data_IF_007320033975
#
_entry.id   IF_007320033975
#
_cell.length_a   1.000
_cell.length_b   1.000
_cell.length_c   1.000
_cell.angle_alpha   90.00
_cell.angle_beta   90.00
_cell.angle_gamma   90.00
#
_symmetry.space_group_name_H-M   'P 1'
#
loop_
_entity.id
_entity.type
_entity.pdbx_description
1 polymer ?
#
# COMPACT_ATOMS: atom_id res chain seq x y z
N UNK A 1 11.15 2.71 -10.38
CA UNK A 1 12.62 3.19 -9.49
C UNK A 1 12.70 4.45 -9.60
N UNK A 2 12.91 5.20 -8.39
CA UNK A 2 13.05 6.95 -8.28
C UNK A 2 14.54 6.65 -7.38
N UNK A 3 15.38 7.83 -8.05
CA UNK A 3 16.49 8.00 -6.82
C UNK A 3 16.16 9.49 -6.14
N UNK A 4 16.52 9.12 -4.92
CA UNK A 4 16.21 10.79 -4.11
C UNK A 4 17.79 10.96 -3.47
N UNK A 5 18.24 11.96 -3.32
CA UNK A 5 19.29 12.76 -2.55
C UNK A 5 19.22 14.25 -1.76
N UNK A 6 20.35 14.63 -1.56
CA UNK A 6 20.13 15.94 -1.26
C UNK A 6 21.63 16.25 -1.32
N UNK A 7 21.17 17.20 -2.07
CA UNK A 7 22.29 18.41 -2.27
C UNK A 7 23.27 18.91 -1.49
N UNK A 8 24.23 18.57 -1.17
CA UNK A 8 25.39 18.92 -0.50
C UNK A 8 24.87 20.20 -0.08
N UNK A 9 25.19 21.24 -0.96
CA UNK A 9 25.30 22.31 -0.99
C UNK A 9 23.96 23.20 -0.56
N UNK A 10 22.94 22.87 -1.13
CA UNK A 10 21.51 23.58 -0.65
C UNK A 10 21.32 22.88 0.27
N UNK A 11 21.12 21.65 0.67
CA UNK A 11 20.68 20.94 1.13
C UNK A 11 19.22 20.46 0.51
N UNK A 12 18.53 20.54 -0.19
CA UNK A 12 17.72 20.19 -1.15
C UNK A 12 17.21 18.68 -1.23
N UNK A 13 16.27 18.66 -0.81
CA UNK A 13 15.80 17.05 -1.56
C UNK A 13 15.97 16.79 -3.65
N UNK A 14 16.67 16.23 -3.67
CA UNK A 14 16.01 16.13 -5.21
C UNK A 14 15.70 14.32 -5.58
N UNK A 15 14.80 14.40 -6.70
CA UNK A 15 14.17 13.46 -6.86
C UNK A 15 14.82 13.19 -8.55
N UNK A 16 15.13 11.99 -9.07
CA UNK A 16 15.12 11.72 -10.38
C UNK A 16 14.22 10.27 -10.76
N UNK A 17 13.49 10.21 -11.49
CA UNK A 17 13.22 8.97 -11.91
C UNK A 17 13.79 7.91 -12.91
N UNK A 18 14.84 7.19 -12.66
CA UNK A 18 15.12 5.76 -13.40
C UNK A 18 14.59 5.02 -14.18
N UNK A 19 13.58 4.73 -13.92
CA UNK A 19 12.70 3.67 -14.70
C UNK A 19 11.17 3.38 -14.30
N UNK A 20 10.63 3.10 -15.31
CA UNK A 20 9.53 2.47 -15.21
C UNK A 20 9.32 1.34 -15.86
N UNK A 21 10.03 -0.07 -15.87
CA UNK A 21 9.77 -0.76 -16.39
C UNK A 21 8.45 -1.56 -16.23
N UNK A 22 7.99 -2.37 -17.34
CA UNK A 22 6.83 -3.57 -17.06
C UNK A 22 7.58 -4.75 -17.22
N UNK A 23 7.31 -5.40 -15.99
CA UNK A 23 7.40 -6.60 -15.40
C UNK A 23 6.19 -7.79 -16.34
N UNK A 24 7.83 -8.96 -16.93
CA UNK A 24 6.42 -9.91 -17.83
C UNK A 24 7.04 -11.30 -16.64
N UNK A 25 5.74 -11.77 -17.14
CA UNK A 25 5.68 -13.36 -16.43
C UNK A 25 5.48 -13.30 -14.98
N UNK A 26 5.70 -14.04 -14.34
CA UNK A 26 5.71 -14.58 -12.87
C UNK A 26 6.43 -13.38 -11.77
N UNK A 27 6.30 -12.51 -11.01
CA UNK A 27 6.88 -11.60 -10.36
C UNK A 27 7.36 -11.96 -9.29
N UNK A 28 8.26 -13.02 -9.32
CA UNK A 28 9.24 -13.49 -8.01
C UNK A 28 10.48 -13.03 -7.90
N UNK A 29 11.18 -13.01 -6.80
CA UNK A 29 11.68 -12.33 -5.86
C UNK A 29 12.98 -12.18 -6.47
N UNK A 30 13.40 -13.56 -7.54
CA UNK A 30 14.69 -13.17 -8.26
C UNK A 30 14.80 -12.75 -9.40
N UNK A 31 13.99 -12.39 -9.88
CA UNK A 31 13.24 -11.85 -10.63
C UNK A 31 13.02 -10.22 -10.85
N UNK A 32 13.10 -9.88 -9.69
CA UNK A 32 13.10 -8.37 -8.85
C UNK A 32 14.49 -7.97 -8.31
N UNK A 33 14.91 -8.69 -8.30
CA UNK A 33 16.58 -8.77 -8.08
C UNK A 33 17.20 -8.40 -9.21
N UNK A 34 16.84 -9.30 -10.25
CA UNK A 34 17.65 -9.16 -11.58
C UNK A 34 17.42 -7.63 -12.53
N UNK A 35 15.86 -7.30 -11.93
CA UNK A 35 15.32 -5.82 -12.86
C UNK A 35 16.23 -5.00 -11.82
N UNK A 36 16.27 -4.78 -10.34
CA UNK A 36 16.65 -3.63 -9.99
C UNK A 36 18.36 -3.47 -10.02
N UNK A 37 18.61 -5.10 -9.89
CA UNK A 37 20.55 -4.54 -10.47
C UNK A 37 21.00 -3.77 -12.12
N UNK A 38 19.83 -4.47 -12.79
CA UNK A 38 19.97 -3.90 -13.84
C UNK A 38 19.72 -2.58 -14.65
N UNK A 39 18.67 -2.39 -13.39
CA UNK A 39 18.42 -0.56 -13.69
C UNK A 39 19.67 -0.11 -13.04
N UNK A 40 20.35 -0.51 -11.77
CA UNK A 40 21.34 -0.01 -11.24
C UNK A 40 22.84 0.30 -12.08
N UNK A 41 22.72 -0.87 -12.89
CA UNK A 41 24.07 -0.96 -14.11
C UNK A 41 23.31 -0.16 -15.11
N UNK A 42 22.56 0.38 -15.33
CA UNK A 42 22.36 1.50 -16.86
C UNK A 42 22.47 2.79 -16.21
N UNK A 43 22.98 2.97 -14.74
CA UNK A 43 23.05 4.31 -14.64
C UNK A 43 24.36 4.48 -13.56
N UNK A 44 25.02 3.60 -13.80
CA UNK A 44 26.20 2.99 -12.94
C UNK A 44 26.37 3.77 -11.05
N UNK A 45 25.10 2.88 -10.63
CA UNK A 45 24.56 3.33 -9.00
C UNK A 45 25.33 2.21 -8.71
N UNK A 46 26.63 1.77 -8.59
CA UNK A 46 27.48 0.75 -7.80
C UNK A 46 26.51 1.00 -6.12
N UNK A 47 26.97 -0.44 -5.32
CA UNK A 47 26.24 -0.57 -4.02
C UNK A 47 26.92 1.04 -2.83
N UNK A 48 28.51 0.88 -2.88
CA UNK A 48 28.63 1.93 -2.46
C UNK A 48 28.22 3.71 -2.65
N UNK A 49 27.48 3.68 -3.87
CA UNK A 49 26.93 4.86 -3.92
C UNK A 49 25.60 4.99 -3.30
N UNK A 50 24.77 3.76 -3.14
CA UNK A 50 23.64 3.59 -2.18
C UNK A 50 23.48 3.69 -0.90
N UNK A 51 22.98 4.00 0.00
CA UNK A 51 22.94 4.34 0.75
C UNK A 51 21.34 3.48 1.38
N UNK A 52 20.41 3.01 0.86
CA UNK A 52 19.06 2.23 0.75
C UNK A 52 17.77 2.52 -0.02
N UNK A 53 17.35 1.26 -0.06
CA UNK A 53 16.51 0.42 -0.78
C UNK A 53 14.77 0.94 0.24
N UNK A 54 14.21 2.03 -0.73
CA UNK A 54 13.04 1.48 0.30
C UNK A 54 11.87 0.96 -0.75
N UNK A 55 11.08 0.02 -0.30
CA UNK A 55 9.99 -0.72 -1.12
C UNK A 55 8.78 -1.06 -0.24
N UNK A 56 7.53 -1.12 -0.78
CA UNK A 56 6.13 -1.77 -0.18
C UNK A 56 7.05 -3.16 0.48
N UNK A 57 5.84 -3.67 1.40
CA UNK A 57 5.91 -4.85 2.38
C UNK A 57 5.69 -5.88 1.28
N UNK A 58 5.32 -5.76 0.18
CA UNK A 58 5.22 -6.89 -0.73
C UNK A 58 6.24 -8.08 -0.80
N UNK A 59 5.44 -9.49 -0.64
CA UNK A 59 6.25 -10.74 0.17
C UNK A 59 7.78 -11.07 -0.42
N UNK A 60 7.43 -10.35 -2.10
CA UNK A 60 8.77 -11.11 -3.14
C UNK A 60 9.31 -9.98 -2.68
N UNK A 61 9.10 -8.98 -2.81
CA UNK A 61 9.97 -7.79 -2.44
C UNK A 61 10.75 -7.81 -0.71
N UNK A 62 10.11 -8.23 0.06
CA UNK A 62 10.51 -8.63 1.28
C UNK A 62 11.81 -10.21 1.47
N UNK A 63 11.18 -10.50 0.52
CA UNK A 63 12.52 -12.18 0.18
C UNK A 63 13.19 -11.49 -0.63
N UNK A 64 13.06 -11.29 -1.53
CA UNK A 64 14.29 -10.38 -2.69
C UNK A 64 15.93 -9.71 -1.86
N UNK A 65 15.20 -8.52 -0.96
CA UNK A 65 15.97 -8.03 0.14
C UNK A 65 16.98 -8.94 1.29
N UNK A 66 15.80 -9.72 1.42
CA UNK A 66 16.23 -10.70 2.78
C UNK A 66 17.40 -11.74 2.32
N UNK A 67 16.98 -12.72 1.39
CA UNK A 67 18.06 -13.31 0.52
C UNK A 67 19.57 -12.59 -0.37
N UNK A 68 19.25 -11.55 -0.86
CA UNK A 68 20.21 -10.85 -1.79
C UNK A 68 20.66 -9.14 -0.98
N UNK A 69 20.00 -9.18 -0.03
CA UNK A 69 20.33 -8.10 0.36
C UNK A 69 21.91 -7.88 1.20
N UNK A 70 22.68 -6.32 1.67
CA UNK A 70 23.92 -7.07 2.24
C UNK A 70 23.53 -7.72 3.59
N UNK A 71 24.54 -8.34 4.24
CA UNK A 71 24.38 -8.57 5.89
C UNK A 71 24.43 -7.77 6.80
N UNK A 72 23.36 -7.01 7.31
CA UNK A 72 23.42 -6.01 8.54
C UNK A 72 24.68 -6.67 9.24
N UNK A 73 25.73 -5.62 9.42
CA UNK A 73 26.91 -5.30 10.18
C UNK A 73 26.30 -4.91 11.50
N UNK A 74 26.88 -5.62 12.41
CA UNK A 74 26.44 -5.77 13.90
C UNK A 74 26.14 -4.25 14.72
N UNK A 75 26.58 -3.43 13.92
CA UNK A 75 26.99 -2.24 14.79
C UNK A 75 25.64 -0.93 14.37
N UNK A 76 24.85 -1.16 13.97
CA UNK A 76 23.25 -0.23 14.17
C UNK A 76 22.37 -0.58 15.19
N UNK A 77 21.84 0.21 16.14
CA UNK A 77 21.21 0.16 16.82
C UNK A 77 19.17 -0.26 16.20
N UNK A 78 19.57 -0.56 15.08
CA UNK A 78 18.32 -0.87 14.29
C UNK A 78 17.65 -2.56 14.73
N UNK A 79 18.85 -2.99 15.31
CA UNK A 79 18.81 -4.44 16.02
C UNK A 79 17.39 -4.66 16.54
N UNK A 80 16.46 -3.89 17.32
CA UNK A 80 15.20 -4.06 17.91
C UNK A 80 14.05 -3.68 16.44
N UNK A 81 14.26 -3.02 16.00
CA UNK A 81 13.20 -2.84 14.62
C UNK A 81 13.30 -4.40 13.52
N UNK A 82 14.36 -4.83 13.68
CA UNK A 82 14.26 -6.39 12.78
C UNK A 82 13.07 -7.40 13.47
N UNK A 83 13.16 -7.29 15.35
CA UNK A 83 12.38 -8.05 15.46
C UNK A 83 10.89 -7.19 16.02
N UNK A 84 10.55 -5.77 15.56
CA UNK A 84 9.19 -5.98 15.51
C UNK A 84 8.76 -6.06 14.26
N UNK A 85 9.14 -6.28 12.89
CA UNK A 85 9.32 -6.37 11.69
C UNK A 85 9.30 -8.40 11.48
N UNK A 86 9.87 -8.84 11.83
CA UNK A 86 9.29 -10.37 12.14
C UNK A 86 8.16 -10.63 13.01
N UNK A 87 8.16 -10.45 13.76
CA UNK A 87 6.61 -10.57 14.43
C UNK A 87 5.47 -9.66 13.23
N UNK A 88 5.44 -8.95 13.30
CA UNK A 88 4.61 -8.17 11.99
C UNK A 88 4.30 -9.32 10.68
N UNK A 89 5.77 -9.49 10.01
CA UNK A 89 5.53 -10.86 9.00
C UNK A 89 4.78 -12.20 9.87
N UNK A 90 5.06 -12.51 10.58
CA UNK A 90 4.30 -13.67 11.29
C UNK A 90 2.52 -13.70 11.29
N UNK A 91 2.45 -12.39 11.66
CA UNK A 91 0.94 -12.11 11.90
C UNK A 91 0.25 -11.53 10.29
N UNK A 92 1.31 -11.57 8.85
CA UNK A 92 1.20 -11.15 7.78
C UNK A 92 1.12 -12.28 6.71
N UNK A 93 1.48 -13.19 7.19
CA UNK A 93 1.74 -15.25 6.56
C UNK A 93 0.44 -15.93 6.67
N UNK A 94 -0.39 -15.18 7.79
CA UNK A 94 -1.30 -15.90 7.78
C UNK A 94 -2.57 -16.10 6.74
N UNK A 95 -2.86 -15.72 5.92
CA UNK A 95 -3.50 -15.33 4.63
C UNK A 95 -2.28 -15.58 3.63
N UNK A 96 -2.38 -16.84 3.19
CA UNK A 96 -1.86 -17.57 2.11
C UNK A 96 -0.74 -18.11 1.33
N UNK A 97 -0.86 -19.40 1.45
CA UNK A 97 0.10 -20.59 1.11
C UNK A 97 1.69 -20.86 1.68
N UNK A 98 1.25 -21.90 2.36
CA UNK A 98 2.03 -23.24 2.25
C UNK A 98 3.90 -22.89 1.91
N UNK A 99 4.50 -23.22 2.53
CA UNK A 99 6.29 -23.19 2.58
C UNK A 99 6.24 -24.49 2.08
N UNK A 100 6.45 -24.89 1.14
CA UNK A 100 7.06 -25.86 0.08
C UNK A 100 8.78 -26.03 0.64
N UNK A 101 9.37 -27.41 0.98
CA UNK A 101 10.64 -27.18 1.57
C UNK A 101 11.67 -27.76 0.65
N UNK A 102 10.78 -27.49 -1.02
CA UNK A 102 11.91 -27.54 -1.99
C UNK A 102 12.39 -26.01 -2.37
N UNK A 103 11.99 -24.92 -1.79
CA UNK A 103 13.07 -23.93 -2.68
C UNK A 103 14.57 -23.65 -1.93
N UNK A 104 14.72 -24.85 -0.94
CA UNK A 104 16.47 -24.63 -0.55
C UNK A 104 17.28 -25.05 -1.89
N UNK A 105 16.56 -25.81 -2.89
CA UNK A 105 17.22 -26.42 -3.93
C UNK A 105 17.62 -25.83 -4.71
N UNK A 106 17.14 -24.16 -4.55
CA UNK A 106 16.85 -23.60 -5.63
C UNK A 106 17.89 -22.70 -5.70
N UNK A 107 18.71 -22.12 -4.14
CA UNK A 107 20.24 -21.59 -3.85
C UNK A 107 21.44 -22.95 -4.29
N UNK A 108 20.97 -24.03 -5.00
CA UNK A 108 22.31 -24.62 -5.02
C UNK A 108 22.25 -24.84 -6.94
N UNK A 109 21.54 -23.92 -7.66
CA UNK A 109 21.55 -23.98 -9.11
C UNK A 109 22.47 -22.43 -9.77
N UNK A 110 22.94 -21.68 -8.34
CA UNK A 110 23.92 -20.24 -8.64
C UNK A 110 25.16 -20.83 -8.97
N UNK A 111 26.06 -20.42 -10.04
CA UNK A 111 27.29 -20.99 -10.14
C UNK A 111 27.73 -20.50 -8.86
N UNK A 112 28.91 -21.57 -8.13
CA UNK A 112 29.47 -20.32 -6.93
C UNK A 112 30.59 -19.42 -7.37
N UNK A 113 30.02 -17.95 -7.34
CA UNK A 113 30.31 -16.70 -7.71
C UNK A 113 32.05 -16.44 -7.86
N UNK A 114 32.61 -16.23 -8.42
CA UNK A 114 34.27 -15.89 -8.50
C UNK A 114 34.03 -14.35 -8.76
N UNK A 115 32.70 -13.37 -8.78
CA UNK A 115 32.73 -12.30 -7.89
C UNK A 115 31.28 -12.57 -7.31
N UNK A 116 31.49 -12.22 -6.01
CA UNK A 116 30.00 -11.78 -5.37
C UNK A 116 29.58 -10.83 -5.08
N UNK A 117 29.50 -9.69 -5.73
CA UNK A 117 28.87 -8.37 -5.92
C UNK A 117 28.21 -8.18 -7.24
N UNK A 118 27.88 -9.13 -7.87
CA UNK A 118 27.17 -8.99 -8.67
C UNK A 118 25.48 -9.16 -8.68
N UNK A 119 25.51 -9.73 -7.83
CA UNK A 119 23.92 -10.10 -7.51
C UNK A 119 23.64 -9.53 -5.66
N UNK A 120 24.33 -8.61 -5.38
CA UNK A 120 23.87 -8.34 -3.67
C UNK A 120 22.52 -6.46 -4.00
N UNK A 121 22.12 -6.70 -3.00
CA UNK A 121 21.24 -5.85 -3.12
C UNK A 121 21.27 -4.75 -1.81
N UNK A 122 21.32 -3.29 -2.04
CA UNK A 122 21.43 -2.48 -0.85
C UNK A 122 20.62 -2.35 0.22
N UNK A 123 21.05 -2.22 1.43
CA UNK A 123 20.43 -2.10 2.50
C UNK A 123 18.77 -1.89 2.26
N UNK A 124 18.19 -2.48 2.57
CA UNK A 124 16.40 -2.45 2.97
C UNK A 124 16.07 -1.41 3.88
N UNK A 125 14.99 -0.87 3.27
CA UNK A 125 13.78 -0.03 4.18
C UNK A 125 12.26 -0.83 4.09
N UNK A 126 11.30 -0.76 5.06
CA UNK A 126 10.24 -1.37 4.32
C UNK A 126 9.50 0.61 4.16
N UNK A 127 8.55 0.62 3.32
CA UNK A 127 7.54 1.63 3.12
C UNK A 127 7.11 1.75 4.18
N UNK A 128 6.84 2.49 5.27
CA UNK A 128 6.20 3.28 6.50
C UNK A 128 4.62 3.50 5.84
N UNK A 129 4.86 4.36 4.82
CA UNK A 129 3.52 4.93 4.53
C UNK A 129 2.48 3.39 4.26
N UNK A 130 3.18 2.14 3.08
CA UNK A 130 2.24 1.49 3.34
C UNK A 130 1.73 0.66 4.33
N UNK A 131 2.70 -0.04 5.18
CA UNK A 131 2.06 0.08 6.57
C UNK A 131 0.86 0.82 7.30
N UNK A 132 0.70 2.39 7.13
CA UNK A 132 -0.25 2.67 8.03
C UNK A 132 -1.21 2.17 7.09
N UNK A 133 -1.17 1.94 5.36
CA UNK A 133 -2.40 1.41 4.73
C UNK A 133 -2.71 0.99 5.30
N UNK A 134 -1.86 -1.05 5.68
CA UNK A 134 -2.64 -2.45 6.22
C UNK A 134 -3.13 -2.02 7.82
N UNK A 135 -2.91 -0.86 8.73
CA UNK A 135 -3.90 -0.65 9.91
C UNK A 135 -4.99 -0.83 10.09
N UNK A 136 -6.14 0.15 9.41
CA UNK A 136 -7.01 0.45 8.89
C UNK A 136 -7.51 -0.86 8.59
N UNK A 137 -7.58 -1.08 7.28
CA UNK A 137 -7.54 -2.89 6.58
C UNK A 137 -7.55 -3.75 7.98
N UNK A 138 -7.03 -4.24 8.62
CA UNK A 138 -6.65 -5.25 9.63
C UNK A 138 -7.50 -4.91 10.82
N UNK A 139 -7.29 -3.59 11.27
CA UNK A 139 -8.65 -3.44 12.12
C UNK A 139 -9.78 -3.53 12.39
N UNK A 140 -10.79 -3.29 10.95
CA UNK A 140 -11.43 -3.03 10.18
C UNK A 140 -12.21 -4.67 10.73
N UNK A 141 -11.05 -5.33 9.78
CA UNK A 141 -11.69 -6.90 9.29
C UNK A 141 -11.34 -7.61 11.05
N UNK A 142 -10.34 -7.18 12.18
CA UNK A 142 -10.55 -7.69 13.39
C UNK A 142 -11.88 -7.51 14.02
N UNK A 143 -12.76 -6.23 13.76
CA UNK A 143 -13.57 -5.82 14.32
C UNK A 143 -14.90 -6.73 13.65
N UNK A 144 -14.74 -6.66 12.41
CA UNK A 144 -16.13 -7.87 11.59
C UNK A 144 -15.92 -9.05 12.24
N UNK A 145 -14.90 -9.38 12.50
CA UNK A 145 -14.35 -10.84 13.06
C UNK A 145 -15.37 -11.26 14.59
N UNK A 146 -14.79 -10.21 15.20
CA UNK A 146 -15.44 -10.12 16.97
C UNK A 146 -16.41 -9.49 16.98
N UNK A 147 -17.03 -8.91 16.35
CA UNK A 147 -18.22 -8.41 16.48
C UNK A 147 -19.55 -8.78 15.39
N UNK A 148 -20.27 -9.13 15.53
CA UNK A 148 -21.24 -9.86 14.77
C UNK A 148 -22.02 -8.82 14.46
N UNK A 149 -22.84 -7.87 15.20
CA UNK A 149 -23.22 -6.37 15.30
C UNK A 149 -22.92 -5.04 14.15
N UNK A 150 -21.32 -4.97 14.52
CA UNK A 150 -20.67 -4.50 13.77
C UNK A 150 -20.48 -4.88 12.13
N UNK A 151 -20.26 -6.22 11.84
CA UNK A 151 -20.05 -6.67 11.18
C UNK A 151 -21.51 -6.80 9.97
N UNK A 152 -22.58 -7.13 10.25
CA UNK A 152 -23.55 -6.69 10.11
C UNK A 152 -23.75 -5.43 9.35
N UNK A 153 -23.69 -4.30 10.15
CA UNK A 153 -24.04 -2.88 9.38
C UNK A 153 -22.96 -2.52 8.56
N UNK A 154 -21.43 -2.65 8.98
CA UNK A 154 -20.41 -2.89 8.30
C UNK A 154 -20.43 -3.46 6.71
N UNK A 155 -20.99 -4.66 6.55
CA UNK A 155 -21.24 -5.37 5.11
C UNK A 155 -22.25 -5.02 4.43
N UNK A 156 -23.73 -4.18 5.12
CA UNK A 156 -24.56 -4.02 4.31
C UNK A 156 -24.21 -2.48 3.65
N UNK A 157 -23.10 -1.54 4.54
CA UNK A 157 -22.74 -0.13 4.02
C UNK A 157 -22.56 -0.39 2.94
N UNK A 158 -21.09 -1.17 3.19
CA UNK A 158 -20.15 -0.94 2.00
C UNK A 158 -20.65 -1.79 1.33
N UNK A 159 -21.69 -2.75 1.26
CA UNK A 159 -22.17 -3.56 -0.43
C UNK A 159 -22.68 -2.35 -1.18
N UNK A 160 -23.40 -1.61 -0.18
CA UNK A 160 -24.64 -0.56 -1.45
C UNK A 160 -23.70 0.57 -1.73
N UNK A 161 -22.76 0.99 -1.12
CA UNK A 161 -21.39 1.98 -2.00
C UNK A 161 -20.75 0.91 -3.11
N UNK A 162 -20.16 -0.47 -2.54
CA UNK A 162 -19.38 -0.92 -3.77
C UNK A 162 -20.76 -1.33 -4.78
N UNK A 163 -21.62 -1.45 -5.19
CA UNK A 163 -22.80 -1.97 -5.94
C UNK A 163 -22.82 0.02 -6.73
N UNK A 164 -23.29 1.07 -6.26
CA UNK A 164 -22.36 1.91 -7.02
C UNK A 164 -21.75 2.26 -7.58
N UNK A 165 -20.87 1.98 -6.64
CA UNK A 165 -19.56 2.17 -7.29
C UNK A 165 -19.11 1.39 -8.96
N UNK A 166 -19.66 0.16 -8.88
CA UNK A 166 -19.59 -0.97 -9.41
C UNK A 166 -20.14 -0.84 -10.49
N UNK A 167 -21.25 -0.07 -10.73
CA UNK A 167 -22.25 0.07 -11.71
C UNK A 167 -22.23 1.29 -12.63
N UNK A 168 -21.41 2.22 -11.60
CA UNK A 168 -20.78 3.77 -12.63
C UNK A 168 -19.52 3.28 -13.38
N UNK A 169 -18.73 2.35 -12.71
CA UNK A 169 -17.79 2.30 -13.49
C UNK A 169 -17.70 1.42 -14.46
N UNK A 170 -19.00 0.68 -14.76
CA UNK A 170 -19.31 0.22 -16.02
C UNK A 170 -20.39 0.63 -16.83
N UNK A 171 -20.68 1.49 -16.44
CA UNK A 171 -22.30 1.81 -17.00
C UNK A 171 -21.99 3.33 -17.30
N UNK A 172 -21.87 4.44 -18.69
CA UNK A 172 -21.87 5.53 -18.83
C UNK A 172 -22.72 6.52 -18.52
N UNK A 173 -23.98 5.83 -18.83
CA UNK A 173 -25.30 6.24 -18.42
C UNK A 173 -25.57 6.10 -17.18
N UNK A 174 -25.16 5.22 -16.08
CA UNK A 174 -25.41 4.83 -14.42
C UNK A 174 -24.60 6.36 -13.96
N UNK A 175 -23.36 6.65 -14.52
CA UNK A 175 -22.64 7.85 -14.24
C UNK A 175 -23.35 9.16 -14.74
N UNK A 176 -23.87 9.26 -15.71
CA UNK A 176 -24.82 10.27 -16.06
C UNK A 176 -25.74 10.83 -14.98
N UNK A 177 -26.69 9.98 -14.90
CA UNK A 177 -27.41 9.82 -13.62
C UNK A 177 -27.36 10.39 -12.67
N UNK A 178 -26.05 9.31 -11.76
CA UNK A 178 -25.28 10.23 -10.72
C UNK A 178 -25.46 11.42 -10.50
N UNK A 179 -24.54 11.80 -11.89
CA UNK A 179 -24.19 13.53 -11.94
C UNK A 179 -25.55 14.25 -12.06
N UNK A 180 -26.48 14.09 -13.02
CA UNK A 180 -27.71 14.70 -13.07
C UNK A 180 -28.21 15.12 -11.49
N UNK A 181 -28.20 14.28 -10.80
CA UNK A 181 -29.03 13.91 -9.68
C UNK A 181 -28.02 14.88 -8.32
N UNK A 182 -27.08 14.18 -8.13
CA UNK A 182 -26.31 14.39 -7.35
C UNK A 182 -25.60 16.00 -7.59
N UNK A 183 -25.03 16.37 -9.06
CA UNK A 183 -24.32 17.45 -9.67
C UNK A 183 -22.39 17.24 -9.12
N UNK A 184 -22.69 15.98 -8.72
CA UNK A 184 -20.93 15.54 -9.02
C UNK A 184 -20.61 14.31 -9.91
N UNK A 185 -19.46 14.03 -10.12
CA UNK A 185 -18.99 12.60 -10.36
C UNK A 185 -18.93 11.47 -9.64
N UNK A 186 -19.56 10.50 -9.88
CA UNK A 186 -19.15 9.51 -9.33
C UNK A 186 -17.69 8.92 -9.03
N UNK A 187 -17.50 8.63 -8.08
CA UNK A 187 -16.07 8.25 -7.70
C UNK A 187 -15.68 6.91 -7.42
N UNK A 188 -14.50 6.55 -7.39
CA UNK A 188 -14.56 4.69 -7.25
C UNK A 188 -12.78 4.19 -6.73
N UNK A 189 -12.70 3.09 -5.46
CA UNK A 189 -12.05 3.27 -4.85
C UNK A 189 -11.02 2.32 -5.61
N UNK A 190 -9.79 2.20 -5.83
CA UNK A 190 -9.08 1.74 -5.81
C UNK A 190 -8.51 0.36 -4.92
N UNK A 191 -8.72 -0.54 -5.21
CA UNK A 191 -8.46 -1.95 -4.19
C UNK A 191 -7.32 -2.01 -3.79
N UNK A 192 -6.10 -1.15 -4.04
CA UNK A 192 -4.92 -1.44 -3.66
C UNK A 192 -4.46 -0.16 -2.27
N UNK A 193 -5.05 0.84 -2.03
CA UNK A 193 -4.85 1.44 -1.39
C UNK A 193 -6.39 2.15 -0.45
N UNK A 194 -6.09 1.58 0.96
CA UNK A 194 -7.30 1.76 1.64
C UNK A 194 -7.72 3.21 1.70
N UNK A 195 -6.78 4.52 1.59
CA UNK A 195 -7.09 5.69 1.51
C UNK A 195 -8.05 5.90 0.74
N UNK A 196 -7.92 5.29 -0.46
CA UNK A 196 -8.74 5.59 -1.84
C UNK A 196 -10.61 5.31 -0.93
N UNK A 197 -10.64 4.20 -0.47
CA UNK A 197 -11.85 4.15 0.04
C UNK A 197 -12.54 4.85 1.01
N UNK A 198 -11.64 5.76 1.56
CA UNK A 198 -11.97 6.32 2.86
C UNK A 198 -12.48 7.89 1.84
N UNK A 199 -11.34 8.40 0.75
CA UNK A 199 -11.85 8.85 -0.34
C UNK A 199 -13.45 9.06 -1.00
N UNK A 200 -13.76 7.80 -1.37
CA UNK A 200 -14.89 7.80 -1.89
C UNK A 200 -16.18 7.32 -1.27
N UNK A 201 -16.03 6.98 0.36
CA UNK A 201 -17.06 7.00 1.61
C UNK A 201 -17.09 8.83 1.55
N UNK A 202 -16.44 9.36 2.26
CA UNK A 202 -16.00 10.79 1.86
C UNK A 202 -17.33 11.60 1.39
N UNK A 203 -16.93 10.97 0.05
CA UNK A 203 -17.90 11.81 -1.62
C UNK A 203 -18.86 11.29 -1.54
N UNK A 204 -19.49 10.11 -1.31
CA UNK A 204 -20.65 9.63 -0.95
C UNK A 204 -21.68 10.36 -0.27
N UNK A 205 -20.90 10.50 1.66
CA UNK A 205 -21.55 11.40 2.12
C UNK A 205 -21.48 13.09 1.91
N UNK A 206 -21.00 13.56 1.11
CA UNK A 206 -21.02 14.74 0.30
C UNK A 206 -22.40 14.62 -0.22
N UNK A 207 -23.14 13.75 -0.84
CA UNK A 207 -24.29 13.89 -1.40
C UNK A 207 -25.36 13.11 -0.47
N UNK A 208 -25.30 12.71 0.23
CA UNK A 208 -25.77 11.87 1.20
C UNK A 208 -27.79 12.31 1.32
N UNK A 209 -28.41 13.04 0.72
CA UNK A 209 -29.44 13.92 0.65
C UNK A 209 -29.86 13.78 -0.49
N UNK A 210 -29.33 13.06 -1.09
CA UNK A 210 -29.55 12.55 -3.02
C UNK A 210 -29.30 11.13 -3.35
N UNK A 211 -27.60 10.61 -2.37
CA UNK A 211 -27.63 9.13 -3.24
C UNK A 211 -28.64 8.36 -3.01
N UNK A 212 -29.61 8.71 -2.01
CA UNK A 212 -30.81 7.28 -1.97
C UNK A 212 -31.68 7.48 -3.41
N UNK A 213 -32.05 8.61 -3.79
CA UNK A 213 -32.58 8.67 -5.09
C UNK A 213 -31.74 8.16 -6.06
N UNK A 214 -30.88 8.30 -6.26
CA UNK A 214 -29.97 8.13 -7.09
C UNK A 214 -29.98 6.52 -7.19
N UNK A 215 -29.93 5.35 -5.79
CA UNK A 215 -29.77 4.21 -5.79
C UNK A 215 -31.17 3.97 -6.45
N UNK A 216 -32.23 4.45 -5.88
CA UNK A 216 -33.75 4.41 -6.64
C UNK A 216 -34.04 4.64 -7.94
N UNK A 217 -32.95 5.26 -8.60
CA UNK A 217 -33.46 5.36 -10.25
C UNK A 217 -32.27 4.20 -11.08
N UNK A 218 -31.49 3.68 -10.15
CA UNK A 218 -30.34 2.87 -10.72
C UNK A 218 -31.05 1.71 -10.17
N UNK A 219 -31.84 1.40 -9.32
CA UNK A 219 -32.39 -0.01 -8.92
C UNK A 219 -31.94 -0.77 -7.95
N UNK A 220 -30.88 0.07 -7.52
CA UNK A 220 -29.79 -0.46 -6.42
C UNK A 220 -30.78 -0.39 -5.05
N UNK A 221 -30.03 -1.04 -3.65
CA UNK A 221 -31.08 -0.69 -2.81
C UNK A 221 -30.44 0.27 -2.09
N UNK A 222 -31.18 1.21 -1.06
CA UNK A 222 -31.25 2.11 -0.74
C UNK A 222 -30.40 2.43 0.86
N UNK A 223 -29.73 3.07 0.93
CA UNK A 223 -28.78 3.34 2.45
C UNK A 223 -29.85 3.78 3.62
N UNK A 224 -29.88 2.75 4.60
CA UNK A 224 -30.57 3.20 5.77
C UNK A 224 -29.82 4.11 6.88
N UNK A 225 -31.10 4.71 7.67
CA UNK A 225 -30.44 5.67 8.14
C UNK A 225 -29.30 5.35 9.21
N UNK A 226 -28.98 4.00 9.65
CA UNK A 226 -28.01 3.52 10.64
C UNK A 226 -26.85 3.13 9.56
N UNK A 227 -26.69 2.83 8.46
CA UNK A 227 -25.77 2.70 7.55
C UNK A 227 -25.11 4.22 7.07
N UNK A 228 -25.76 5.04 6.73
CA UNK A 228 -25.28 6.40 7.11
C UNK A 228 -24.98 6.96 7.74
N UNK A 229 -25.29 7.28 9.49
CA UNK A 229 -24.46 6.72 10.82
C UNK A 229 -23.43 6.21 10.35
N UNK A 230 -23.60 4.62 10.35
CA UNK A 230 -22.55 4.11 10.22
C UNK A 230 -21.30 4.45 9.18
N UNK A 231 -21.68 4.98 8.17
CA UNK A 231 -20.23 5.95 6.89
C UNK A 231 -19.61 7.20 7.79
N UNK A 232 -20.51 7.96 8.79
CA UNK A 232 -19.95 8.96 9.57
C UNK A 232 -19.34 9.01 10.22
N UNK A 233 -19.74 7.63 10.99
CA UNK A 233 -18.59 6.81 12.44
C UNK A 233 -17.19 6.88 11.51
N UNK A 234 -17.57 5.52 10.61
CA UNK A 234 -16.14 5.21 9.70
C UNK A 234 -15.02 6.38 9.56
N UNK A 235 -15.84 7.58 8.59
CA UNK A 235 -14.91 8.52 8.47
C UNK A 235 -14.35 9.15 9.48
N UNK A 236 -14.89 9.50 10.81
CA UNK A 236 -14.85 10.12 12.06
C UNK A 236 -13.80 9.56 12.50
N UNK A 237 -13.92 8.24 12.70
CA UNK A 237 -12.36 7.75 13.62
C UNK A 237 -11.21 7.27 12.43
N UNK A 238 -11.62 7.43 11.03
CA UNK A 238 -10.60 6.80 10.36
C UNK A 238 -9.53 7.95 9.75
N UNK A 239 -9.97 9.01 9.72
CA UNK A 239 -9.24 10.35 9.30
C UNK A 239 -8.07 10.43 9.82
N UNK A 240 -7.55 10.12 11.18
CA UNK A 240 -6.26 10.71 11.49
C UNK A 240 -5.33 9.85 10.87
N UNK A 241 -5.47 8.92 10.35
CA UNK A 241 -4.64 7.92 9.67
C UNK A 241 -4.83 8.10 8.46
N UNK A 242 -5.75 8.10 7.89
CA UNK A 242 -5.89 9.07 6.45
C UNK A 242 -5.15 10.44 6.56
N UNK A 243 -4.79 11.70 7.75
CA UNK A 243 -3.89 12.45 7.62
C UNK A 243 -3.32 11.91 7.74
N UNK A 244 -2.41 11.30 8.35
CA UNK A 244 -1.13 10.85 8.57
C UNK A 244 -0.53 9.71 7.30
N UNK A 245 -1.37 8.93 6.30
CA UNK A 245 -0.72 8.89 5.11
C UNK A 245 -0.83 9.83 4.23
N UNK A 246 -1.61 10.69 4.31
CA UNK A 246 -1.61 11.87 3.42
C UNK A 246 -0.23 12.74 3.34
N UNK A 247 -0.11 13.01 4.86
CA UNK A 247 1.16 13.33 4.91
C UNK A 247 2.53 13.06 4.72
N UNK A 248 2.40 11.44 4.62
CA UNK A 248 3.42 10.67 4.30
C UNK A 248 3.91 10.51 3.15
N UNK A 249 2.64 10.68 2.26
CA UNK A 249 2.61 10.57 0.55
C UNK A 249 3.26 11.72 -0.28
N UNK A 250 3.36 12.58 0.66
CA UNK A 250 4.02 14.17 -0.15
C UNK A 250 5.47 13.69 -0.57
N UNK A 251 5.16 14.51 -1.66
CA UNK A 251 5.96 14.96 -2.75
C UNK A 251 7.13 15.68 -2.15
N UNK A 252 7.05 16.79 -1.21
CA UNK A 252 7.40 17.86 -0.93
C UNK A 252 7.35 17.60 0.54
N UNK A 253 8.58 18.35 1.65
CA UNK A 253 9.19 18.26 2.84
C UNK A 253 8.69 17.12 3.74
N UNK A 254 8.76 16.04 2.96
CA UNK A 254 8.49 14.76 3.66
C UNK A 254 9.45 14.06 3.81
N UNK A 255 10.30 14.12 5.32
CA UNK A 255 11.51 13.44 5.44
C UNK A 255 10.98 12.17 6.11
N UNK A 256 12.23 11.29 6.49
CA UNK A 256 11.99 10.48 7.58
C UNK A 256 11.72 10.85 8.92
N UNK A 257 12.05 11.98 9.29
CA UNK A 257 11.96 12.65 10.24
C UNK A 257 10.06 12.94 10.97
N UNK A 258 9.28 12.78 9.94
CA UNK A 258 8.12 12.91 9.80
C UNK A 258 7.34 12.12 10.40
N UNK A 259 7.89 10.71 10.06
CA UNK A 259 7.11 9.52 10.83
C UNK A 259 6.81 9.36 11.83
N UNK A 260 7.92 10.09 13.28
CA UNK A 260 7.19 9.69 14.25
C UNK A 260 5.99 10.10 14.62
N UNK A 261 6.37 11.69 14.21
CA UNK A 261 4.94 12.67 14.85
C UNK A 261 3.94 12.24 14.16
N UNK A 262 3.44 11.64 13.22
CA UNK A 262 2.13 10.86 12.98
C UNK A 262 2.10 9.57 13.05
N UNK A 263 2.86 8.23 14.13
CA UNK A 263 2.52 7.89 14.79
C UNK A 263 1.79 8.05 16.60
N UNK A 264 1.46 9.20 17.24
CA UNK A 264 1.09 9.72 18.51
C UNK A 264 0.08 10.93 18.24
#
# INVERSE_FOLDING_TARGET
MTVHWIDPTTFERNISPLACRRFKGAHIFDKIVELIIDIHSEYDLRLPKITKTVTDNGSNMVKAFKIFGKPDLPDSDCANILNVNEIFDKNNEQSNDDMDEDEMSILKGFPEAKDSDIYQLPNHERCATHTLHLIPSRDIDKARSNNNSYRKVHDAAMAKCRAVWNLCARSPKACEIYLEITGKSPTSPCPTRWNSYYDCITDILKVQETINEVLRKLGLAVLKEIEVQFLIEYINTSKPISEAIRSLEGDKETFYGCLQPELY
#
